data_IF_052674006874
#
_entry.id   IF_052674006874
#
_cell.length_a   1.000
_cell.length_b   1.000
_cell.length_c   1.000
_cell.angle_alpha   90.00
_cell.angle_beta   90.00
_cell.angle_gamma   90.00
#
_symmetry.space_group_name_H-M   'P 1'
#
loop_
_entity.id
_entity.type
_entity.pdbx_description
1 polymer ?
#
# COMPACT_ATOMS: atom_id res chain seq x y z
N UNK A 1 -0.82 -1.27 0.17
CA UNK A 1 -2.02 -2.15 -0.47
C UNK A 1 -3.46 -1.55 -0.24
N UNK A 2 -4.38 -1.28 -1.10
CA UNK A 2 -5.38 -1.08 -1.09
C UNK A 2 -6.81 -1.41 -1.72
N UNK A 3 -6.50 -2.78 -1.75
CA UNK A 3 -7.19 -4.13 -2.08
C UNK A 3 -7.81 -4.10 -3.74
N UNK A 4 -7.23 -3.48 -4.63
CA UNK A 4 -7.02 -3.57 -5.69
C UNK A 4 -6.48 -4.69 -6.54
N UNK A 5 -6.56 -4.77 -8.30
CA UNK A 5 -6.00 -5.72 -8.91
C UNK A 5 -4.22 -5.09 -9.13
N UNK A 6 -4.16 -3.80 -9.10
CA UNK A 6 -3.05 -3.50 -9.18
C UNK A 6 -1.81 -4.08 -8.15
N UNK A 7 -2.53 -4.28 -6.96
CA UNK A 7 -1.57 -4.64 -5.78
C UNK A 7 -0.81 -6.26 -5.74
N UNK A 8 -1.47 -7.28 -6.50
CA UNK A 8 -0.95 -8.32 -6.88
C UNK A 8 -0.28 -8.01 -7.89
N UNK A 9 -0.25 -7.02 -9.06
CA UNK A 9 1.03 -7.44 -9.86
C UNK A 9 2.19 -6.08 -9.09
N UNK A 10 2.17 -5.24 -7.82
CA UNK A 10 2.78 -4.34 -7.34
C UNK A 10 3.69 -5.55 -6.54
N UNK A 11 2.86 -6.85 -6.14
CA UNK A 11 3.87 -7.40 -4.25
C UNK A 11 5.02 -8.00 -5.56
N UNK A 12 3.97 -8.77 -7.10
CA UNK A 12 4.81 -9.59 -7.48
C UNK A 12 6.17 -8.79 -8.15
N UNK A 13 5.72 -7.65 -8.59
CA UNK A 13 7.46 -6.72 -8.78
C UNK A 13 8.09 -6.53 -7.45
N UNK A 14 7.46 -6.02 -6.12
CA UNK A 14 8.50 -6.09 -4.89
C UNK A 14 9.32 -7.25 -4.27
N UNK A 15 8.39 -8.66 -4.92
CA UNK A 15 9.40 -9.63 -4.19
C UNK A 15 10.60 -9.66 -5.48
N UNK A 16 9.96 -9.81 -6.55
CA UNK A 16 11.87 -9.62 -7.52
C UNK A 16 12.27 -8.95 -7.27
N UNK A 17 12.15 -7.63 -6.95
CA UNK A 17 13.33 -6.84 -6.46
C UNK A 17 14.20 -7.37 -5.04
N UNK A 18 13.29 -7.45 -4.18
CA UNK A 18 13.53 -7.98 -2.50
C UNK A 18 14.27 -8.85 -2.98
N UNK A 19 14.27 -10.41 -3.95
CA UNK A 19 14.78 -11.54 -4.12
C UNK A 19 16.38 -11.00 -4.70
N UNK A 20 17.07 -9.95 -5.26
CA UNK A 20 17.17 -10.01 -6.28
C UNK A 20 18.21 -8.53 -5.20
N UNK A 21 17.80 -8.43 -4.76
CA UNK A 21 18.33 -7.34 -3.31
C UNK A 21 18.85 -7.79 -2.15
N UNK A 22 17.95 -8.85 -1.90
CA UNK A 22 17.89 -9.53 -0.61
C UNK A 22 17.82 -9.10 0.22
N UNK A 23 16.61 -7.72 0.34
CA UNK A 23 15.31 -7.05 1.11
C UNK A 23 14.32 -7.64 1.50
N UNK A 24 13.77 -6.79 2.08
CA UNK A 24 12.53 -7.32 3.35
C UNK A 24 11.49 -6.66 2.52
N UNK A 25 10.26 -6.92 2.69
CA UNK A 25 9.02 -6.63 2.30
C UNK A 25 8.43 -6.39 3.09
N UNK A 26 7.31 -5.05 3.47
CA UNK A 26 6.33 -4.58 4.57
C UNK A 26 5.30 -4.63 3.99
N UNK A 27 3.98 -5.07 3.83
CA UNK A 27 2.88 -4.74 3.21
C UNK A 27 1.93 -3.94 4.33
N UNK A 28 1.23 -3.31 3.39
CA UNK A 28 0.80 -2.03 4.66
C UNK A 28 -0.43 -1.65 4.36
N UNK A 29 -1.91 -1.71 4.88
CA UNK A 29 -2.73 -1.22 4.44
C UNK A 29 -3.33 -0.18 5.81
N UNK A 30 -3.81 0.98 5.08
CA UNK A 30 -4.16 2.20 6.49
C UNK A 30 -5.47 2.26 6.31
N UNK A 31 -6.50 1.83 7.58
CA UNK A 31 -7.71 1.73 7.74
C UNK A 31 -7.66 3.45 8.05
N UNK A 32 -8.32 4.54 7.26
CA UNK A 32 -9.16 6.11 7.41
C UNK A 32 -9.67 5.87 8.78
N UNK A 33 -9.87 6.55 9.56
CA UNK A 33 -10.78 6.46 10.50
C UNK A 33 -11.33 8.24 10.46
N UNK A 34 -12.79 7.99 10.70
CA UNK A 34 -13.50 9.55 10.26
C UNK A 34 -12.36 10.32 11.68
N UNK A 35 -13.30 11.51 11.58
CA UNK A 35 -12.60 12.25 12.59
C UNK A 35 -13.97 12.93 13.67
N UNK A 36 -15.15 12.00 12.98
CA UNK A 36 -16.08 11.48 14.49
C UNK A 36 -15.89 10.99 15.49
N UNK A 37 -15.22 10.00 15.05
CA UNK A 37 -14.61 8.42 15.52
C UNK A 37 -13.18 8.61 16.20
N UNK A 38 -13.02 8.43 17.61
CA UNK A 38 -11.43 8.10 18.44
C UNK A 38 -11.04 7.51 17.40
N UNK A 39 -9.06 7.66 16.96
CA UNK A 39 -8.37 7.30 16.14
C UNK A 39 -8.55 5.82 16.72
N UNK A 40 -8.40 5.58 17.77
CA UNK A 40 -8.30 3.78 18.20
C UNK A 40 -9.41 3.17 17.59
N UNK A 41 -10.66 3.60 17.42
CA UNK A 41 -11.98 2.83 17.26
C UNK A 41 -11.87 1.56 16.46
N UNK A 42 -12.63 0.41 17.14
CA UNK A 42 -12.74 -0.62 16.44
C UNK A 42 -13.57 -0.96 15.24
N UNK A 43 -13.43 -0.53 14.13
CA UNK A 43 -14.42 -0.91 12.94
C UNK A 43 -14.19 -2.20 12.69
N UNK A 44 -14.99 -3.35 13.27
CA UNK A 44 -14.76 -4.73 12.73
C UNK A 44 -14.84 -4.72 11.29
N UNK A 45 -15.76 -4.14 10.83
CA UNK A 45 -15.80 -4.73 8.98
C UNK A 45 -14.02 -4.01 8.28
N UNK A 46 -14.12 -2.77 8.93
CA UNK A 46 -12.89 -2.43 7.86
C UNK A 46 -11.53 -3.14 8.83
N UNK A 47 -11.37 -3.27 9.75
CA UNK A 47 -10.71 -4.19 9.78
C UNK A 47 -10.61 -5.39 9.32
N UNK A 48 -11.98 -6.57 9.55
CA UNK A 48 -11.84 -7.61 8.87
C UNK A 48 -11.39 -7.67 6.94
N UNK A 49 -11.81 -6.33 6.05
CA UNK A 49 -11.43 -6.07 4.93
C UNK A 49 -10.00 -5.99 4.68
N UNK A 50 -8.96 -5.23 5.26
CA UNK A 50 -7.95 -5.15 5.70
C UNK A 50 -7.06 -6.23 6.11
N UNK A 51 -7.63 -7.24 7.00
CA UNK A 51 -6.62 -8.24 7.14
C UNK A 51 -6.85 -9.15 6.07
N UNK A 52 -8.11 -9.27 5.31
CA UNK A 52 -8.48 -9.92 4.29
C UNK A 52 -7.57 -9.72 2.85
N UNK A 53 -7.29 -8.63 2.79
CA UNK A 53 -6.42 -7.88 2.01
C UNK A 53 -5.18 -8.47 2.31
N UNK A 54 -4.76 -7.94 3.29
CA UNK A 54 -3.13 -8.33 3.74
C UNK A 54 -2.94 -9.89 3.57
N UNK A 55 -3.83 -10.90 3.86
CA UNK A 55 -3.55 -12.21 3.56
C UNK A 55 -3.59 -12.47 2.04
N UNK A 56 -4.32 -12.23 1.27
CA UNK A 56 -4.07 -12.74 0.19
C UNK A 56 -2.69 -11.87 -0.39
N UNK A 57 -2.16 -10.71 -0.21
CA UNK A 57 -0.98 -10.06 -0.27
C UNK A 57 0.04 -10.96 -0.22
N UNK A 58 -0.09 -11.56 1.52
CA UNK A 58 0.86 -12.67 1.45
C UNK A 58 1.00 -13.99 1.00
N UNK A 59 -0.37 -14.43 0.58
CA UNK A 59 -0.60 -15.33 0.06
C UNK A 59 0.17 -15.47 -1.31
N UNK A 60 0.55 -14.16 -2.19
CA UNK A 60 0.59 -14.08 -3.55
C UNK A 60 2.08 -14.07 -3.13
N UNK A 61 2.67 -13.27 -2.12
CA UNK A 61 4.28 -13.63 -1.98
C UNK A 61 4.80 -14.91 -1.56
N UNK A 62 4.06 -15.75 -1.07
CA UNK A 62 4.26 -17.08 -0.65
C UNK A 62 4.64 -17.95 -2.03
N UNK A 63 3.64 -17.65 -2.87
CA UNK A 63 3.77 -18.36 -4.33
C UNK A 63 5.11 -17.48 -5.15
N UNK A 64 5.40 -16.73 -4.83
CA UNK A 64 6.63 -16.03 -5.57
C UNK A 64 7.70 -16.45 -4.82
N UNK A 65 7.67 -17.17 -3.47
CA UNK A 65 9.23 -17.94 -2.65
C UNK A 65 9.39 -16.33 -2.00
N UNK A 66 8.36 -15.42 -1.69
CA UNK A 66 9.00 -14.22 -0.91
C UNK A 66 8.20 -14.39 0.27
N UNK A 67 8.76 -13.94 1.60
CA UNK A 67 8.38 -13.73 2.80
C UNK A 67 8.31 -11.99 3.18
N UNK A 68 6.81 -11.65 3.32
CA UNK A 68 7.05 -10.08 3.80
C UNK A 68 6.38 -10.47 5.22
N UNK A 69 6.24 -9.29 5.67
CA UNK A 69 5.24 -8.82 7.13
C UNK A 69 4.04 -7.92 6.51
N UNK A 70 3.59 -7.86 7.27
CA UNK A 70 2.08 -7.28 6.79
C UNK A 70 1.51 -6.23 8.36
N UNK A 71 1.41 -5.23 7.88
CA UNK A 71 0.88 -3.74 8.86
C UNK A 71 -0.40 -3.89 8.61
N UNK A 72 -1.40 -3.74 9.50
CA UNK A 72 -2.65 -3.48 9.27
C UNK A 72 -2.24 -1.29 10.46
N UNK A 73 -2.80 -0.37 9.66
CA UNK A 73 -2.81 0.62 10.43
C UNK A 73 -3.57 1.49 10.51
N UNK A 74 -4.14 2.44 11.52
CA UNK A 74 -5.37 3.23 11.68
C UNK A 74 -4.64 4.57 11.48
N UNK A 75 -5.15 5.31 10.73
CA UNK A 75 -5.07 6.85 10.38
C UNK A 75 -5.79 7.59 10.33
N UNK A 76 -6.19 8.84 10.52
CA UNK A 76 -6.94 9.61 9.64
C UNK A 76 -6.62 10.32 8.29
N UNK A 77 -5.63 9.93 7.54
CA UNK A 77 -5.33 10.04 6.60
C UNK A 77 -4.16 9.04 6.04
N UNK A 78 -4.29 8.60 4.71
CA UNK A 78 -3.29 7.38 4.66
C UNK A 78 -2.21 7.76 3.99
N UNK A 79 -1.72 8.99 3.28
CA UNK A 79 -0.82 9.40 3.31
C UNK A 79 0.36 9.67 4.01
N UNK A 80 0.35 11.12 4.86
CA UNK A 80 0.86 11.18 6.05
C UNK A 80 1.49 9.40 6.73
N UNK A 81 0.68 8.97 6.58
CA UNK A 81 0.81 7.35 7.93
C UNK A 81 1.93 6.66 6.65
N UNK A 82 1.61 6.22 5.71
CA UNK A 82 2.47 5.57 4.72
C UNK A 82 3.91 6.36 4.50
N UNK A 83 4.26 7.56 4.63
CA UNK A 83 5.41 8.66 4.54
C UNK A 83 6.51 8.11 6.14
N UNK A 84 5.27 8.39 7.45
CA UNK A 84 5.91 8.50 8.47
C UNK A 84 6.46 6.72 8.49
N UNK A 85 5.46 5.57 8.35
CA UNK A 85 5.78 4.13 8.48
C UNK A 85 7.48 3.79 7.65
N UNK A 86 7.14 4.41 6.46
CA UNK A 86 8.77 4.16 5.55
C UNK A 86 9.53 5.06 5.96
N UNK A 87 9.68 5.86 6.93
CA UNK A 87 10.74 6.62 7.74
C UNK A 87 11.25 6.14 9.05
N UNK A 88 9.98 5.50 9.73
CA UNK A 88 10.75 4.68 11.15
C UNK A 88 10.87 3.64 10.71
N UNK A 89 10.69 2.77 9.73
CA UNK A 89 11.21 1.72 9.31
C UNK A 89 12.44 1.67 8.55
N UNK A 90 12.72 2.71 7.81
CA UNK A 90 14.19 3.26 7.17
C UNK A 90 14.26 2.08 5.37
N UNK A 91 13.06 2.31 5.32
CA UNK A 91 12.91 1.59 4.15
C UNK A 91 13.45 2.61 3.26
N UNK A 92 14.44 1.98 2.05
CA UNK A 92 15.01 2.51 0.80
C UNK A 92 14.11 2.71 -0.30
N UNK A 93 12.86 1.88 -0.19
CA UNK A 93 12.10 1.96 -1.74
C UNK A 93 10.35 2.18 -1.03
N UNK A 94 9.26 2.90 -1.81
CA UNK A 94 8.18 2.65 -1.25
C UNK A 94 7.44 2.17 -2.77
N UNK A 95 6.20 1.28 -2.72
CA UNK A 95 6.48 0.47 -4.14
C UNK A 95 4.84 0.73 -4.18
N UNK A 96 3.72 1.35 -4.97
CA UNK A 96 2.39 1.85 -4.77
C UNK A 96 1.92 1.51 -6.24
N UNK A 97 0.73 0.55 -5.52
CA UNK A 97 0.07 -0.06 -7.14
C UNK A 97 -1.00 0.89 -7.47
N UNK A 98 -1.26 1.22 -8.27
CA UNK A 98 -1.91 2.37 -8.75
C UNK A 98 -3.26 1.93 -9.61
N UNK A 99 -5.02 1.82 -9.45
CA UNK A 99 -5.45 1.21 -10.68
C UNK A 99 -6.67 3.09 -10.84
N UNK A 100 -6.51 3.55 -11.77
CA UNK A 100 -7.21 4.24 -11.93
C UNK A 100 -8.20 4.31 -13.66
N UNK A 101 -9.27 5.01 -13.33
CA UNK A 101 -10.37 5.10 -14.61
C UNK A 101 -10.25 6.37 -15.17
N UNK A 102 -9.81 6.47 -16.88
CA UNK A 102 -9.84 8.01 -17.32
C UNK A 102 -11.29 8.02 -17.41
N UNK A 103 -11.98 9.25 -16.91
CA UNK A 103 -13.11 10.07 -17.09
C UNK A 103 -13.11 11.42 -17.97
N UNK A 104 -13.92 11.09 -18.99
CA UNK A 104 -13.53 12.70 -19.83
C UNK A 104 -12.36 12.91 -20.30
N UNK A 105 -12.00 12.08 -20.70
CA UNK A 105 -10.28 11.89 -20.84
C UNK A 105 -9.36 12.09 -20.09
N UNK A 106 -9.80 12.88 -18.54
CA UNK A 106 -8.93 13.34 -17.58
C UNK A 106 -8.95 12.01 -16.64
N UNK A 107 -8.23 11.94 -15.84
CA UNK A 107 -7.95 11.16 -14.78
C UNK A 107 -7.06 12.02 -13.32
N UNK A 108 -7.55 11.35 -11.92
CA UNK A 108 -6.77 11.38 -10.92
C UNK A 108 -6.09 10.35 -10.00
N UNK A 109 -5.18 10.50 -9.60
CA UNK A 109 -4.29 9.29 -8.94
C UNK A 109 -4.76 9.81 -7.04
N UNK A 110 -5.98 10.47 -6.80
CA UNK A 110 -6.36 11.05 -5.77
C UNK A 110 -4.98 11.54 -4.90
N UNK A 111 -5.00 11.78 -3.69
CA UNK A 111 -4.30 12.67 -2.97
C UNK A 111 -3.34 11.63 -2.54
N UNK A 112 -3.12 10.70 -2.48
CA UNK A 112 -1.99 9.78 -1.73
C UNK A 112 -0.79 9.85 -2.51
N UNK A 113 -1.18 9.52 -3.74
CA UNK A 113 0.28 9.50 -4.29
C UNK A 113 0.59 10.64 -4.88
N UNK A 114 -0.04 11.75 -5.00
CA UNK A 114 1.38 12.77 -5.12
C UNK A 114 1.49 13.47 -3.61
N UNK A 115 1.12 13.09 -2.86
CA UNK A 115 1.53 13.58 -1.11
C UNK A 115 2.82 12.78 -0.73
N UNK A 116 2.98 11.51 -0.98
CA UNK A 116 3.81 10.40 -1.08
C UNK A 116 5.22 10.67 -2.12
N UNK A 117 4.83 10.89 -3.26
CA UNK A 117 5.74 11.48 -4.16
C UNK A 117 6.83 12.78 -3.51
N UNK A 118 5.79 13.49 -2.68
CA UNK A 118 6.20 14.68 -2.26
C UNK A 118 7.22 14.80 -1.24
N UNK A 119 6.95 13.95 -0.02
CA UNK A 119 7.36 13.56 1.08
C UNK A 119 8.11 12.40 1.60
N UNK A 120 7.99 11.52 0.28
CA UNK A 120 9.19 10.09 0.72
C UNK A 120 10.28 10.37 1.14
N UNK A 121 10.66 9.82 2.28
CA UNK A 121 12.19 9.85 2.97
C UNK A 121 12.99 8.99 1.28
N UNK A 122 12.51 8.22 0.21
CA UNK A 122 13.03 6.94 -0.41
C UNK A 122 12.66 7.06 -1.61
N UNK A 123 13.04 6.22 -2.33
CA UNK A 123 12.35 6.05 -3.82
C UNK A 123 11.20 5.58 -3.94
N UNK A 124 10.49 5.95 -4.78
CA UNK A 124 9.01 5.54 -4.93
C UNK A 124 9.05 5.13 -6.74
N UNK A 125 8.48 3.76 -6.07
CA UNK A 125 7.55 3.21 -7.88
C UNK A 125 6.21 3.08 -7.80
N UNK A 126 5.55 3.84 -8.64
CA UNK A 126 4.23 3.67 -9.23
C UNK A 126 4.48 2.81 -10.17
N UNK A 127 3.08 1.65 -9.91
CA UNK A 127 3.01 0.39 -10.57
C UNK A 127 1.30 0.82 -10.95
N UNK A 128 0.91 1.51 -12.30
CA UNK A 128 -0.18 1.94 -12.86
C UNK A 128 -0.38 0.60 -13.55
N UNK A 129 -1.66 0.22 -13.37
CA UNK A 129 -2.53 -0.73 -13.81
C UNK A 129 -4.25 0.03 -14.19
N UNK A 130 -4.78 0.20 -15.61
CA UNK A 130 -5.42 0.57 -16.19
C UNK A 130 -7.00 0.14 -15.62
N UNK A 131 -7.97 0.50 -15.35
CA UNK A 131 -9.38 -0.48 -15.47
C UNK A 131 -10.14 -0.15 -16.52
N UNK A 132 -10.26 -1.42 -16.62
CA UNK A 132 -10.58 -1.46 -18.18
C UNK A 132 -12.38 -1.67 -17.92
#
# INVERSE_FOLDING_TARGET
VTGTPADEEAIRLACGLAKKNKGKIWAVYVITVKRSLPIDAEIESEIRKGEDILDHIETIAEEQGCEIETDLLQARDAAPSIVDEAAERGVNLILMGVSYKTRFGQFTMGEVVPYVLKNAPCRVILYHQPIV
#
